data_IF_965010662402
#
_entry.id   IF_965010662402
#
_cell.length_a   1.000
_cell.length_b   1.000
_cell.length_c   1.000
_cell.angle_alpha   90.00
_cell.angle_beta   90.00
_cell.angle_gamma   90.00
#
_symmetry.space_group_name_H-M   'P 1'
#
loop_
_entity.id
_entity.type
_entity.pdbx_description
1 polymer ?
#
# COMPACT_ATOMS: atom_id res chain seq x y z
N UNK A 1 19.27 5.76 -16.15
CA UNK A 1 18.68 7.10 -16.01
C UNK A 1 17.19 7.37 -16.18
N UNK A 2 16.69 7.90 -15.02
CA UNK A 2 15.23 8.31 -14.66
C UNK A 2 15.12 9.68 -15.09
N UNK A 3 13.77 9.86 -16.19
CA UNK A 3 13.50 11.27 -16.39
C UNK A 3 12.01 11.33 -16.01
N UNK A 4 11.41 12.48 -15.16
CA UNK A 4 10.39 12.68 -14.81
C UNK A 4 9.94 14.04 -15.22
N UNK A 5 8.40 14.49 -15.75
CA UNK A 5 7.65 15.82 -16.00
C UNK A 5 6.25 15.38 -15.29
N UNK A 6 6.53 16.36 -14.19
CA UNK A 6 5.24 17.27 -13.63
C UNK A 6 5.59 18.10 -13.32
N UNK A 7 3.92 18.48 -13.43
CA UNK A 7 3.04 20.04 -13.26
C UNK A 7 3.33 20.13 -11.50
N UNK A 8 4.05 21.01 -11.22
CA UNK A 8 4.23 22.19 -9.58
C UNK A 8 2.58 23.65 -9.87
N UNK A 9 2.38 23.28 -8.39
CA UNK A 9 1.83 24.67 -8.14
C UNK A 9 2.86 25.36 -7.75
N UNK A 10 3.11 26.58 -8.17
CA UNK A 10 3.65 27.62 -8.18
C UNK A 10 3.42 28.54 -6.82
N UNK A 11 4.40 28.92 -5.89
CA UNK A 11 4.34 29.73 -4.80
C UNK A 11 4.28 31.42 -5.27
N UNK A 12 3.35 32.29 -5.25
CA UNK A 12 3.21 33.61 -5.52
C UNK A 12 2.53 34.37 -4.44
N UNK A 13 3.58 35.84 -4.35
CA UNK A 13 3.13 36.60 -3.68
C UNK A 13 1.97 37.58 -3.81
N UNK A 14 1.02 36.85 -3.73
CA UNK A 14 -0.61 37.77 -3.64
C UNK A 14 -0.23 38.89 -3.09
N UNK A 15 -0.40 39.49 -4.63
CA UNK A 15 -0.48 40.97 -5.43
C UNK A 15 -1.97 41.11 -5.27
N UNK A 16 -2.29 42.15 -5.04
CA UNK A 16 -4.28 42.29 -4.82
C UNK A 16 -5.05 42.81 -6.37
N UNK A 17 -4.60 42.28 -7.46
CA UNK A 17 -4.92 42.10 -8.68
C UNK A 17 -4.86 41.04 -9.12
N UNK A 18 -4.76 39.86 -8.50
CA UNK A 18 -4.04 38.35 -9.40
C UNK A 18 -6.04 37.95 -9.63
N UNK A 19 -6.10 37.44 -10.94
CA UNK A 19 -7.36 36.35 -11.16
C UNK A 19 -7.00 34.86 -10.23
N UNK A 20 -8.44 34.24 -10.27
CA UNK A 20 -8.53 32.97 -9.54
C UNK A 20 -7.86 32.11 -10.15
N UNK A 21 -6.44 32.25 -10.34
CA UNK A 21 -6.02 31.14 -11.29
C UNK A 21 -4.75 30.61 -10.65
N UNK A 22 -4.82 29.96 -10.32
CA UNK A 22 -3.27 28.87 -9.11
C UNK A 22 -2.21 28.86 -10.27
N UNK A 23 -1.31 29.74 -10.00
CA UNK A 23 -0.04 29.70 -10.66
C UNK A 23 0.61 28.17 -10.67
N UNK A 24 0.89 27.37 -11.82
CA UNK A 24 1.39 26.79 -11.75
C UNK A 24 3.15 26.69 -12.78
N UNK A 25 4.06 25.32 -12.91
CA UNK A 25 5.36 25.55 -13.22
C UNK A 25 5.16 24.08 -14.08
N UNK A 26 5.89 23.80 -15.17
CA UNK A 26 6.47 22.42 -15.04
C UNK A 26 7.27 22.42 -15.34
N UNK A 27 7.94 21.01 -14.50
CA UNK A 27 9.46 20.71 -14.02
C UNK A 27 9.69 19.24 -14.54
N UNK A 28 10.81 18.99 -15.07
CA UNK A 28 11.57 18.28 -16.05
C UNK A 28 12.58 17.88 -15.13
N UNK A 29 12.65 16.54 -14.32
CA UNK A 29 13.91 16.42 -13.78
C UNK A 29 14.70 15.26 -14.38
N UNK A 30 16.03 14.62 -14.61
CA UNK A 30 16.57 14.42 -15.29
C UNK A 30 17.69 13.74 -14.19
N UNK A 31 17.71 12.87 -13.45
CA UNK A 31 18.68 11.78 -12.57
C UNK A 31 19.50 11.25 -13.58
N UNK A 32 21.05 11.82 -13.14
CA UNK A 32 22.24 11.43 -13.24
C UNK A 32 22.84 10.15 -12.29
N UNK A 33 23.69 9.62 -12.40
CA UNK A 33 24.70 9.06 -11.30
C UNK A 33 25.24 10.63 -10.55
N UNK A 34 25.52 11.37 -11.13
CA UNK A 34 26.90 12.67 -10.25
C UNK A 34 25.82 13.60 -9.95
N UNK A 35 24.53 13.93 -10.85
CA UNK A 35 23.70 15.22 -10.83
C UNK A 35 22.47 14.93 -11.17
N UNK A 36 21.50 16.25 -10.98
CA UNK A 36 20.34 16.45 -11.13
C UNK A 36 19.93 17.18 -12.19
N UNK A 37 19.69 17.03 -13.57
CA UNK A 37 19.59 18.43 -14.16
C UNK A 37 17.89 18.26 -14.44
N UNK A 38 17.50 19.37 -13.94
CA UNK A 38 16.02 20.41 -13.63
C UNK A 38 15.80 21.70 -14.73
N UNK A 39 14.72 21.27 -16.05
CA UNK A 39 14.46 21.96 -16.63
C UNK A 39 12.83 22.47 -16.16
N UNK A 40 12.49 23.92 -16.20
CA UNK A 40 11.76 24.27 -15.64
C UNK A 40 10.79 25.18 -16.75
N UNK A 41 9.43 24.91 -17.11
CA UNK A 41 8.47 26.11 -17.53
C UNK A 41 7.70 26.51 -17.31
N UNK A 42 7.69 27.73 -17.21
CA UNK A 42 6.66 28.65 -16.20
C UNK A 42 5.73 29.44 -17.79
N UNK A 43 4.76 28.83 -17.90
CA UNK A 43 3.35 29.13 -18.49
C UNK A 43 3.05 30.38 -18.95
N UNK A 44 2.98 31.12 -17.68
CA UNK A 44 2.42 32.35 -17.72
C UNK A 44 3.73 33.55 -18.76
N UNK A 45 4.58 33.14 -18.23
CA UNK A 45 5.72 34.22 -19.00
C UNK A 45 6.88 33.51 -20.14
N UNK A 46 6.09 32.42 -20.49
CA UNK A 46 6.36 31.41 -21.64
C UNK A 46 7.79 31.11 -21.85
N UNK A 47 8.50 31.05 -20.66
CA UNK A 47 9.70 31.04 -20.51
C UNK A 47 10.58 29.36 -20.09
N UNK A 48 11.69 28.98 -20.10
CA UNK A 48 12.24 27.89 -19.82
C UNK A 48 13.44 28.18 -19.36
N UNK A 49 13.68 27.29 -18.36
CA UNK A 49 15.06 27.61 -17.47
C UNK A 49 15.62 26.45 -17.17
N UNK A 50 17.04 26.04 -16.66
CA UNK A 50 17.84 24.97 -17.38
C UNK A 50 18.41 25.34 -15.36
N UNK A 51 18.41 24.58 -14.62
CA UNK A 51 19.29 24.17 -13.31
C UNK A 51 19.98 22.96 -13.92
N UNK A 52 21.40 23.06 -13.19
CA UNK A 52 22.04 21.31 -12.32
C UNK A 52 21.63 21.78 -10.75
N UNK A 53 21.90 20.68 -10.34
CA UNK A 53 22.08 20.24 -9.27
C UNK A 53 23.48 19.29 -9.16
N UNK A 54 24.65 19.53 -8.25
CA UNK A 54 25.53 18.14 -8.55
C UNK A 54 25.49 17.91 -7.12
N UNK A 55 26.01 16.69 -6.96
CA UNK A 55 26.06 15.44 -6.24
C UNK A 55 26.59 16.40 -4.87
N UNK A 56 28.11 17.21 -5.27
CA UNK A 56 28.59 18.22 -4.03
C UNK A 56 27.57 19.26 -3.25
N UNK A 57 26.61 19.29 -4.39
CA UNK A 57 26.10 20.45 -3.61
C UNK A 57 24.50 19.87 -2.95
N UNK A 58 24.00 18.85 -3.44
CA UNK A 58 23.15 18.25 -2.02
C UNK A 58 23.85 17.96 -0.68
N UNK A 59 24.97 17.61 -1.47
CA UNK A 59 25.93 16.76 0.24
C UNK A 59 25.91 18.12 1.31
N UNK A 60 26.49 19.67 0.58
CA UNK A 60 26.40 20.06 1.74
C UNK A 60 25.73 20.78 1.85
N UNK A 61 24.45 21.07 1.20
CA UNK A 61 22.75 21.32 1.56
C UNK A 61 22.78 19.51 2.79
N UNK A 62 22.58 18.70 2.38
CA UNK A 62 22.76 17.48 3.69
C UNK A 62 23.54 17.80 4.83
N UNK A 63 24.86 18.78 4.73
CA UNK A 63 25.37 18.71 6.01
C UNK A 63 24.98 20.09 6.52
N UNK A 64 24.59 20.78 5.93
CA UNK A 64 23.84 22.40 6.60
C UNK A 64 23.20 22.45 7.05
N UNK A 65 21.49 21.23 6.97
CA UNK A 65 20.37 20.93 7.26
C UNK A 65 20.74 19.59 8.41
N UNK A 66 21.58 19.55 8.82
CA UNK A 66 21.95 18.49 9.77
C UNK A 66 21.44 16.78 9.39
N UNK A 67 20.84 16.78 8.13
CA UNK A 67 20.21 15.56 7.65
C UNK A 67 21.36 14.61 7.27
N UNK A 68 20.67 13.52 7.07
CA UNK A 68 21.90 12.35 6.51
C UNK A 68 21.47 12.77 4.62
N UNK A 69 22.30 12.21 4.00
CA UNK A 69 22.19 12.41 2.14
C UNK A 69 21.32 11.41 2.30
N UNK A 70 21.50 10.38 2.18
CA UNK A 70 20.18 9.41 1.38
C UNK A 70 18.90 10.25 2.09
N UNK A 71 18.39 10.32 2.89
CA UNK A 71 17.22 11.39 3.85
C UNK A 71 16.97 12.14 3.28
N UNK A 72 17.86 12.94 2.39
CA UNK A 72 17.81 14.27 1.96
C UNK A 72 17.40 14.25 0.20
N UNK A 73 18.31 13.38 -0.29
CA UNK A 73 18.02 12.70 -1.42
C UNK A 73 16.42 12.24 -1.61
N UNK A 74 16.18 11.32 -1.15
CA UNK A 74 14.67 10.41 -1.22
C UNK A 74 13.61 11.67 -1.45
N UNK A 75 13.80 12.97 -0.25
CA UNK A 75 12.96 13.73 -0.13
C UNK A 75 12.74 14.67 -1.18
N UNK A 76 13.92 14.98 -1.87
CA UNK A 76 14.38 15.61 -2.82
C UNK A 76 13.59 15.11 -4.39
N UNK A 77 14.13 13.74 -4.76
CA UNK A 77 13.32 13.16 -5.18
C UNK A 77 11.69 13.22 -5.38
N UNK A 78 11.19 12.68 -4.17
CA UNK A 78 10.06 12.95 -3.83
C UNK A 78 9.10 14.12 -4.61
N UNK A 79 9.57 14.90 -3.59
CA UNK A 79 9.53 16.48 -4.15
C UNK A 79 9.67 16.87 -5.39
N UNK A 80 10.36 16.62 -6.36
CA UNK A 80 10.68 16.99 -7.93
C UNK A 80 9.94 15.55 -8.67
N UNK A 81 9.52 14.63 -8.43
CA UNK A 81 8.89 13.68 -9.14
C UNK A 81 7.83 13.89 -8.85
N UNK A 82 6.78 14.24 -7.97
CA UNK A 82 5.38 13.97 -7.58
C UNK A 82 4.88 14.93 -8.22
N UNK A 83 3.60 14.76 -8.79
CA UNK A 83 2.34 15.25 -9.77
C UNK A 83 1.68 16.38 -8.66
N UNK A 84 2.01 17.71 -9.22
CA UNK A 84 0.84 18.74 -8.47
C UNK A 84 1.77 18.89 -7.26
N UNK A 85 2.71 18.43 -7.07
CA UNK A 85 3.68 18.75 -5.74
C UNK A 85 3.13 17.93 -4.79
N UNK A 86 4.50 17.82 -3.74
CA UNK A 86 4.08 17.02 -2.55
C UNK A 86 3.88 18.26 -1.47
N UNK A 87 3.10 17.36 -0.94
CA UNK A 87 2.38 18.14 0.52
C UNK A 87 2.75 18.41 1.47
N UNK A 88 2.97 19.90 1.71
CA UNK A 88 4.05 20.42 2.56
C UNK A 88 5.38 21.32 1.91
N UNK A 89 4.96 20.98 0.68
CA UNK A 89 6.44 21.50 -0.32
C UNK A 89 5.85 22.18 -0.99
N UNK A 90 6.28 24.03 -1.12
CA UNK A 90 6.34 25.09 -1.98
C UNK A 90 7.29 25.38 -3.12
N UNK A 91 7.09 25.54 -4.34
CA UNK A 91 7.89 25.59 -5.36
C UNK A 91 7.78 27.37 -5.49
N UNK A 92 9.39 27.44 -5.90
CA UNK A 92 9.05 29.12 -6.24
C UNK A 92 9.90 29.20 -7.47
N UNK A 93 9.44 30.34 -8.21
CA UNK A 93 10.61 30.93 -9.74
C UNK A 93 10.80 32.57 -9.46
N UNK A 94 11.82 33.03 -9.37
CA UNK A 94 11.76 34.46 -9.40
C UNK A 94 12.76 34.78 -10.64
N UNK A 95 11.74 35.11 -11.23
CA UNK A 95 12.38 35.79 -13.20
C UNK A 95 13.28 36.91 -13.12
N UNK A 96 13.23 37.82 -12.07
CA UNK A 96 13.74 38.74 -12.77
C UNK A 96 15.37 38.52 -12.12
N UNK A 97 15.57 38.06 -11.22
CA UNK A 97 17.20 36.81 -10.53
C UNK A 97 16.58 35.59 -10.87
N UNK A 98 16.95 34.93 -12.37
CA UNK A 98 16.49 33.80 -12.61
C UNK A 98 17.26 32.96 -11.66
N UNK A 99 16.16 31.89 -11.06
CA UNK A 99 16.44 31.23 -9.36
C UNK A 99 15.14 30.64 -9.36
N UNK A 100 15.55 28.92 -9.27
CA UNK A 100 14.71 28.05 -8.21
C UNK A 100 14.85 28.09 -7.01
N UNK A 101 13.43 28.10 -6.18
CA UNK A 101 13.51 27.41 -4.49
C UNK A 101 12.54 26.65 -4.38
N UNK A 102 12.76 25.83 -3.58
CA UNK A 102 12.04 24.62 -2.92
C UNK A 102 12.16 24.97 -1.50
N UNK A 103 11.19 25.39 -1.01
CA UNK A 103 10.91 25.26 0.34
C UNK A 103 10.23 24.23 1.36
N UNK A 104 10.13 23.39 2.32
CA UNK A 104 9.53 23.02 3.12
C UNK A 104 8.53 23.18 4.04
N UNK A 105 7.56 23.28 3.68
CA UNK A 105 6.83 24.10 4.74
C UNK A 105 5.67 22.99 5.88
N UNK A 106 6.50 22.71 6.85
CA UNK A 106 5.56 21.33 7.53
C UNK A 106 6.25 22.00 9.02
N UNK A 107 5.46 23.10 9.72
CA UNK A 107 5.54 23.37 10.80
C UNK A 107 6.41 24.76 11.09
N UNK A 108 7.60 24.88 10.54
CA UNK A 108 8.16 26.07 10.14
C UNK A 108 8.80 26.19 8.39
N UNK A 109 8.94 27.40 8.06
CA UNK A 109 9.77 27.44 6.63
C UNK A 109 10.79 26.61 6.58
N UNK A 110 11.78 25.97 5.64
CA UNK A 110 12.92 25.43 5.57
C UNK A 110 13.01 25.93 4.39
N UNK A 111 14.08 26.23 3.95
CA UNK A 111 15.01 26.56 2.14
C UNK A 111 15.38 25.10 1.81
N UNK A 112 15.26 24.39 0.99
CA UNK A 112 15.64 23.36 0.67
C UNK A 112 16.58 23.23 -0.55
N UNK A 113 16.52 24.35 -1.54
CA UNK A 113 16.88 24.40 -2.71
C UNK A 113 16.80 25.84 -2.93
N UNK A 114 18.20 26.75 -3.67
CA UNK A 114 18.26 27.44 -3.78
C UNK A 114 19.29 28.21 -4.92
N UNK A 115 18.22 27.63 -6.09
CA UNK A 115 19.70 27.00 -7.28
C UNK A 115 19.43 28.02 -8.00
N UNK A 116 20.50 29.00 -9.27
CA UNK A 116 20.55 29.82 -10.32
C UNK A 116 19.81 28.83 -11.13
N UNK A 117 18.97 29.51 -11.96
CA UNK A 117 18.48 29.04 -13.57
C UNK A 117 19.45 30.13 -14.52
N UNK A 118 19.61 29.31 -15.62
CA UNK A 118 19.87 29.67 -16.98
C UNK A 118 18.59 29.77 -17.69
N UNK A 119 18.89 31.12 -18.20
CA UNK A 119 17.13 31.26 -19.44
C UNK A 119 17.59 30.14 -20.59
N UNK A 120 16.79 29.35 -20.90
CA UNK A 120 16.69 28.36 -22.50
C UNK A 120 15.65 29.27 -23.54
N UNK A 121 16.76 29.38 -24.58
CA UNK A 121 16.07 29.99 -25.94
C UNK A 121 15.15 28.61 -26.69
N UNK A 122 15.37 27.78 -26.10
CA UNK A 122 14.59 26.46 -27.04
C UNK A 122 13.39 25.20 -25.98
N UNK A 123 12.24 25.91 -26.19
CA UNK A 123 11.41 24.78 -25.42
C UNK A 123 10.98 23.39 -26.21
N UNK A 124 11.81 23.29 -27.28
CA UNK A 124 11.46 22.40 -27.78
C UNK A 124 11.43 20.70 -27.26
N UNK A 125 13.28 20.87 -26.27
CA UNK A 125 13.68 20.55 -25.87
C UNK A 125 12.81 19.70 -24.95
N UNK A 126 11.91 20.45 -23.91
CA UNK A 126 10.88 20.04 -23.28
C UNK A 126 9.74 19.02 -23.61
N UNK A 127 9.21 20.08 -24.90
CA UNK A 127 7.79 19.39 -25.42
C UNK A 127 8.87 17.77 -25.81
N UNK A 128 9.58 17.52 -26.34
CA UNK A 128 10.43 16.32 -26.88
C UNK A 128 10.68 15.19 -25.90
N UNK A 129 10.82 16.11 -24.46
CA UNK A 129 11.25 15.06 -23.46
C UNK A 129 9.79 14.88 -23.30
N UNK A 130 8.40 15.64 -23.00
CA UNK A 130 7.18 15.57 -23.01
C UNK A 130 6.73 14.14 -22.99
N UNK A 131 6.78 14.19 -24.82
CA UNK A 131 6.04 13.22 -25.61
C UNK A 131 7.14 12.07 -25.28
N UNK A 132 8.87 11.68 -24.86
CA UNK A 132 9.09 10.31 -24.56
C UNK A 132 8.81 9.97 -23.37
N UNK A 133 8.13 11.16 -22.18
CA UNK A 133 8.15 10.64 -21.41
C UNK A 133 6.54 10.37 -21.28
N UNK A 134 5.68 10.93 -22.15
CA UNK A 134 4.73 10.77 -22.80
C UNK A 134 3.84 9.50 -23.19
N UNK A 135 5.19 8.88 -24.03
CA UNK A 135 5.45 7.82 -24.79
C UNK A 135 5.93 6.84 -23.98
N UNK A 136 6.53 6.52 -23.10
CA UNK A 136 7.24 5.67 -22.22
C UNK A 136 5.98 5.17 -21.23
N UNK A 137 5.53 6.36 -21.01
CA UNK A 137 4.09 6.05 -19.44
C UNK A 137 2.88 5.24 -20.85
N UNK A 138 2.68 5.82 -21.72
CA UNK A 138 1.79 5.12 -22.73
C UNK A 138 2.45 3.50 -23.13
N UNK A 139 3.77 3.40 -23.47
CA UNK A 139 4.31 2.23 -23.89
C UNK A 139 4.70 1.55 -22.71
N UNK A 140 4.74 1.59 -21.12
CA UNK A 140 4.94 1.19 -20.33
C UNK A 140 2.95 1.10 -19.88
N UNK A 141 2.27 1.43 -20.74
CA UNK A 141 0.76 0.71 -21.01
C UNK A 141 0.27 0.04 -22.72
N UNK A 142 1.73 0.17 -23.20
CA UNK A 142 1.39 -0.79 -24.00
C UNK A 142 2.47 -2.08 -24.53
N UNK A 143 2.30 -2.51 -23.54
CA UNK A 143 3.25 -4.10 -23.78
C UNK A 143 4.51 -4.32 -24.32
N UNK A 144 5.81 -3.53 -24.47
CA UNK A 144 7.10 -4.15 -24.97
C UNK A 144 7.23 -5.26 -24.34
N UNK A 145 7.29 -6.43 -25.62
CA UNK A 145 7.31 -7.81 -25.83
C UNK A 145 8.28 -8.57 -25.32
N UNK A 146 9.39 -7.94 -23.77
CA UNK A 146 9.71 -8.80 -23.30
C UNK A 146 9.70 -8.69 -21.94
N UNK A 147 9.56 -7.46 -21.36
CA UNK A 147 9.21 -7.46 -19.82
C UNK A 147 7.53 -7.40 -19.23
N UNK A 148 6.78 -6.94 -20.50
CA UNK A 148 5.24 -7.12 -20.10
C UNK A 148 4.77 -8.53 -19.92
N UNK A 149 5.46 -9.69 -20.73
CA UNK A 149 5.01 -10.92 -20.32
C UNK A 149 5.13 -11.38 -18.93
N UNK A 150 6.07 -10.44 -18.38
CA UNK A 150 6.54 -11.03 -16.78
C UNK A 150 5.61 -10.77 -15.86
N UNK A 151 5.20 -9.52 -16.11
CA UNK A 151 4.69 -8.43 -15.41
C UNK A 151 2.89 -9.35 -15.30
N UNK A 152 2.56 -8.93 -16.76
CA UNK A 152 1.16 -10.08 -16.52
C UNK A 152 0.89 -11.62 -16.59
N UNK A 153 2.16 -12.34 -16.47
CA UNK A 153 2.15 -13.57 -15.87
C UNK A 153 2.01 -13.66 -14.00
N UNK A 154 2.54 -12.74 -13.55
CA UNK A 154 2.74 -11.86 -12.36
C UNK A 154 1.33 -12.22 -11.61
N UNK A 155 0.63 -10.74 -12.65
CA UNK A 155 -0.79 -10.32 -12.18
C UNK A 155 -1.44 -11.63 -12.35
N UNK A 156 -1.46 -12.58 -13.53
CA UNK A 156 -2.67 -13.60 -13.72
C UNK A 156 -1.78 -14.81 -12.66
N UNK A 157 -0.60 -14.99 -12.44
CA UNK A 157 -0.78 -15.83 -11.30
C UNK A 157 -1.04 -15.57 -9.90
N UNK A 158 -0.95 -13.90 -9.49
CA UNK A 158 -1.64 -13.37 -8.16
C UNK A 158 -3.30 -13.80 -8.49
N UNK A 159 -3.54 -13.84 -9.67
CA UNK A 159 -5.22 -13.24 -9.70
C UNK A 159 -5.64 -15.27 -9.68
N UNK A 160 -4.78 -16.07 -10.18
CA UNK A 160 -5.29 -17.36 -9.71
C UNK A 160 -4.92 -18.03 -8.68
N UNK A 161 -4.01 -17.31 -7.94
CA UNK A 161 -3.75 -17.50 -6.43
C UNK A 161 -4.91 -17.69 -5.50
N UNK A 162 -5.81 -15.96 -6.23
CA UNK A 162 -6.29 -15.30 -5.23
C UNK A 162 -8.06 -16.23 -5.31
N UNK A 163 -7.97 -16.76 -6.96
CA UNK A 163 -9.09 -17.54 -7.18
C UNK A 163 -8.90 -18.92 -6.53
N UNK A 164 -7.82 -19.58 -6.36
CA UNK A 164 -7.69 -21.08 -5.71
C UNK A 164 -8.23 -20.49 -3.94
N UNK A 165 -7.81 -19.71 -3.62
CA UNK A 165 -7.68 -18.99 -2.32
C UNK A 165 -8.99 -19.24 -1.98
N UNK A 166 -10.02 -18.83 -2.81
CA UNK A 166 -11.49 -18.48 -2.58
C UNK A 166 -11.96 -19.49 -2.53
N UNK A 167 -11.74 -20.47 -3.43
CA UNK A 167 -12.23 -21.55 -3.77
C UNK A 167 -11.86 -22.82 -2.16
N UNK A 168 -11.01 -22.62 -1.87
CA UNK A 168 -10.29 -23.31 -0.47
C UNK A 168 -11.29 -22.85 0.58
N UNK A 169 -11.51 -21.56 0.40
CA UNK A 169 -11.74 -20.78 1.57
C UNK A 169 -13.76 -21.48 1.63
N UNK A 170 -14.02 -21.53 0.48
CA UNK A 170 -15.50 -21.99 0.35
C UNK A 170 -16.13 -23.54 1.35
N UNK A 171 -14.77 -24.22 0.27
CA UNK A 171 -14.48 -26.05 0.67
C UNK A 171 -14.67 -26.04 1.92
N UNK A 172 -13.72 -25.01 2.32
CA UNK A 172 -13.48 -25.17 3.84
C UNK A 172 -14.41 -24.63 4.86
N UNK A 173 -15.31 -23.44 4.60
CA UNK A 173 -17.11 -23.59 4.93
C UNK A 173 -17.37 -24.56 4.72
N UNK A 174 -18.11 -25.07 3.41
CA UNK A 174 -18.61 -26.20 3.17
C UNK A 174 -18.25 -27.81 4.15
N UNK A 175 -17.07 -27.72 4.93
CA UNK A 175 -16.97 -28.66 5.22
C UNK A 175 -17.00 -28.56 6.97
N UNK A 176 -16.89 -27.80 7.81
CA UNK A 176 -17.18 -26.90 8.37
C UNK A 176 -18.93 -26.99 9.02
N UNK A 177 -19.77 -26.69 7.70
CA UNK A 177 -21.00 -26.47 7.82
C UNK A 177 -21.81 -28.01 8.23
N UNK A 178 -20.74 -28.63 7.69
CA UNK A 178 -21.28 -30.05 7.26
C UNK A 178 -21.15 -31.00 8.65
N UNK A 179 -19.84 -30.70 9.12
CA UNK A 179 -19.54 -30.97 10.44
C UNK A 179 -20.55 -30.44 11.57
N UNK A 180 -21.24 -29.26 11.28
CA UNK A 180 -21.96 -28.49 12.32
C UNK A 180 -23.41 -29.24 12.04
N UNK A 181 -23.67 -29.30 10.75
CA UNK A 181 -25.18 -30.30 10.95
C UNK A 181 -24.96 -31.47 11.30
N UNK A 182 -23.69 -32.15 11.35
CA UNK A 182 -23.88 -33.44 11.69
C UNK A 182 -23.99 -33.66 13.53
N UNK A 183 -23.23 -32.88 13.91
CA UNK A 183 -23.37 -32.36 15.27
C UNK A 183 -24.15 -32.03 15.81
N UNK A 184 -24.74 -30.71 15.16
CA UNK A 184 -26.41 -31.10 15.47
C UNK A 184 -27.66 -32.17 15.58
N UNK A 185 -27.02 -32.64 14.29
CA UNK A 185 -28.25 -34.34 14.42
C UNK A 185 -28.03 -35.25 15.46
N UNK A 186 -26.63 -35.60 15.92
CA UNK A 186 -26.39 -35.82 16.80
C UNK A 186 -26.61 -35.38 18.06
N UNK A 187 -26.59 -34.23 18.45
CA UNK A 187 -27.42 -33.78 19.71
C UNK A 187 -28.78 -34.16 19.93
N UNK A 188 -29.40 -33.53 18.59
CA UNK A 188 -31.12 -33.79 18.10
C UNK A 188 -30.98 -35.39 18.93
N UNK A 189 -30.67 -36.27 18.30
CA UNK A 189 -30.73 -37.57 18.51
C UNK A 189 -30.45 -37.84 20.10
N UNK A 190 -30.13 -37.08 20.67
CA UNK A 190 -28.99 -37.28 22.49
C UNK A 190 -30.36 -37.20 23.10
N UNK A 191 -31.19 -35.70 22.74
CA UNK A 191 -32.25 -35.15 23.34
C UNK A 191 -33.73 -36.03 22.93
N UNK A 192 -33.49 -36.72 22.21
CA UNK A 192 -35.03 -37.64 21.17
C UNK A 192 -34.69 -39.12 22.45
N UNK A 193 -33.32 -39.21 22.41
CA UNK A 193 -33.38 -41.06 23.15
C UNK A 193 -33.06 -40.68 25.02
N UNK A 194 -33.00 -39.18 25.05
CA UNK A 194 -33.24 -38.57 26.80
C UNK A 194 -34.56 -38.67 27.24
N UNK A 195 -35.27 -37.79 26.09
CA UNK A 195 -36.89 -38.01 25.93
C UNK A 195 -37.55 -39.32 25.75
N UNK A 196 -37.09 -39.99 25.08
CA UNK A 196 -37.66 -41.17 25.53
C UNK A 196 -37.54 -42.11 26.75
N UNK A 197 -36.21 -42.12 27.33
CA UNK A 197 -35.90 -42.38 28.35
C UNK A 197 -36.67 -41.49 29.52
N UNK A 198 -36.99 -40.67 29.67
CA UNK A 198 -37.89 -40.10 30.80
C UNK A 198 -39.94 -40.23 30.25
N UNK A 199 -39.58 -40.57 28.88
CA UNK A 199 -41.15 -40.66 28.90
C UNK A 199 -41.47 -42.25 29.12
N UNK A 200 -40.31 -43.24 29.48
CA UNK A 200 -40.46 -44.66 29.40
C UNK A 200 -40.64 -44.36 31.39
N UNK A 201 -39.96 -43.89 31.94
CA UNK A 201 -40.05 -43.90 33.74
C UNK A 201 -41.32 -43.01 33.97
N UNK A 202 -41.98 -42.25 33.02
CA UNK A 202 -43.62 -42.04 33.35
C UNK A 202 -44.78 -42.66 33.20
N UNK A 203 -44.54 -43.79 32.69
CA UNK A 203 -45.81 -45.20 32.77
C UNK A 203 -45.31 -46.06 33.77
N UNK A 204 -46.25 -45.58 34.91
CA UNK A 204 -46.01 -46.84 36.20
C UNK A 204 -46.56 -48.56 35.03
N UNK A 205 -45.53 -49.54 34.90
CA UNK A 205 -46.03 -50.57 34.69
C UNK A 205 -46.05 -51.39 36.30
N UNK A 206 -47.97 -51.10 36.12
CA UNK A 206 -48.86 -52.28 37.15
C UNK A 206 -48.72 -53.31 36.52
N UNK A 207 -47.27 -54.28 37.04
CA UNK A 207 -47.45 -55.82 36.82
C UNK A 207 -47.08 -56.36 38.59
N UNK A 208 -48.87 -56.58 39.24
CA UNK A 208 -48.04 -57.68 39.85
C UNK A 208 -47.33 -58.67 40.06
N UNK A 209 -47.67 -59.58 40.55
CA UNK A 209 -46.65 -61.05 41.44
C UNK A 209 -45.30 -61.31 41.24
N UNK A 210 -44.64 -61.58 42.61
CA UNK A 210 -44.35 -62.77 43.06
C UNK A 210 -42.24 -62.44 42.46
N UNK A 211 -41.21 -62.73 43.03
CA UNK A 211 -41.20 -63.00 44.52
C UNK A 211 -39.82 -62.85 44.34
N UNK A 212 -38.66 -62.80 45.70
CA UNK A 212 -37.36 -62.34 46.07
C UNK A 212 -36.58 -63.25 45.47
N UNK A 213 -34.97 -62.12 45.09
CA UNK A 213 -34.20 -61.87 46.26
C UNK A 213 -33.14 -61.19 46.13
N UNK A 214 -32.74 -60.60 47.15
CA UNK A 214 -31.89 -59.33 47.25
C UNK A 214 -30.14 -59.98 46.61
N UNK A 215 -29.56 -59.37 46.41
CA UNK A 215 -28.33 -59.32 46.71
C UNK A 215 -27.43 -57.78 46.34
N UNK A 216 -26.44 -56.98 47.03
CA UNK A 216 -25.92 -56.22 47.23
C UNK A 216 -24.64 -56.32 46.21
N UNK A 217 -24.02 -55.43 46.10
CA UNK A 217 -23.00 -54.72 46.41
C UNK A 217 -22.34 -53.27 45.11
N UNK A 218 -21.80 -52.20 46.27
CA UNK A 218 -21.18 -51.12 45.39
C UNK A 218 -20.11 -51.11 45.27
N UNK A 219 -19.80 -50.62 44.18
CA UNK A 219 -18.31 -50.18 43.48
C UNK A 219 -17.93 -49.13 43.12
N UNK A 220 -17.91 -47.72 43.66
CA UNK A 220 -17.46 -46.78 43.07
C UNK A 220 -16.06 -46.66 43.74
N UNK A 221 -14.90 -46.78 42.26
CA UNK A 221 -13.77 -45.64 42.30
C UNK A 221 -13.62 -44.97 41.27
N UNK A 222 -13.39 -43.55 41.17
CA UNK A 222 -12.69 -42.40 40.74
C UNK A 222 -11.08 -43.21 41.13
N UNK A 223 -10.48 -43.31 39.78
CA UNK A 223 -9.05 -43.37 39.75
C UNK A 223 -9.01 -43.04 38.04
N UNK A 224 -8.23 -42.17 37.26
CA UNK A 224 -6.87 -42.57 36.66
C UNK A 224 -6.81 -40.92 35.79
N UNK A 225 -5.62 -39.79 36.31
CA UNK A 225 -5.31 -39.13 35.45
C UNK A 225 -4.24 -39.46 34.46
N UNK A 226 -4.17 -38.83 33.09
CA UNK A 226 -2.95 -38.78 32.59
C UNK A 226 -3.20 -38.13 31.31
N UNK A 227 -3.12 -37.07 30.82
CA UNK A 227 -1.89 -36.58 29.63
C UNK A 227 -1.87 -37.31 29.19
N UNK A 228 -2.27 -36.77 27.26
CA UNK A 228 -1.20 -36.75 25.94
C UNK A 228 -1.94 -35.84 25.11
N UNK A 229 -0.61 -34.68 25.41
CA UNK A 229 0.01 -33.69 24.05
C UNK A 229 -0.94 -33.18 22.60
N UNK A 230 -0.58 -31.87 22.88
CA UNK A 230 -0.32 -30.76 21.42
C UNK A 230 0.45 -31.60 21.34
N UNK A 231 0.34 -32.09 19.71
CA UNK A 231 1.51 -31.55 18.91
C UNK A 231 0.70 -30.31 17.47
N UNK A 232 1.87 -29.39 17.73
CA UNK A 232 1.98 -28.47 17.14
C UNK A 232 3.45 -29.12 15.59
N UNK A 233 2.78 -29.19 14.46
CA UNK A 233 3.40 -29.44 13.14
C UNK A 233 3.62 -28.09 12.39
N UNK A 234 4.67 -27.16 12.35
CA UNK A 234 5.03 -26.48 11.28
C UNK A 234 5.92 -27.15 10.93
N UNK A 235 6.31 -27.07 9.74
CA UNK A 235 7.27 -26.74 9.31
C UNK A 235 7.45 -28.31 7.82
N UNK A 236 7.26 -27.95 6.88
CA UNK A 236 7.57 -27.98 5.45
C UNK A 236 7.18 -26.82 4.45
#
# INVERSE_FOLDING_TARGET
>A
MCEYIVKVLRRTQLSHNETDVKPFIYLHSKWLEDAVELQLYVPTSNSCYKAILKYDEIKSAAEELQLDYNELYIEYKKALTTQMGLQGFDYEVVEEKPKFKLWKCRGFEILYIDEKLRKLSNMQQMLDAAMECGQTSSIAATPSSSQGAADDAKSSGLLQQYENFINDSKLKEKKLLKKFHMLLNTKKRRIEKLESLLGKRKTPVIKDSSDEEVDQDAADPDSDMDHVQLVDDDYE
#
